data_IF_871326625337
#
_entry.id   IF_871326625337
#
_cell.length_a   1.000
_cell.length_b   1.000
_cell.length_c   1.000
_cell.angle_alpha   90.00
_cell.angle_beta   90.00
_cell.angle_gamma   90.00
#
_symmetry.space_group_name_H-M   'P 1'
#
loop_
_entity.id
_entity.type
_entity.pdbx_description
1 polymer ?
#
# COMPACT_ATOMS: atom_id res chain seq x y z
N UNK A 1 22.50 -26.70 8.77
CA UNK A 1 21.19 -25.89 7.96
C UNK A 1 21.31 -25.19 8.73
N UNK A 2 20.96 -23.68 8.59
CA UNK A 2 20.68 -22.30 9.15
C UNK A 2 19.03 -22.76 9.67
N UNK A 3 19.05 -22.82 11.05
CA UNK A 3 17.69 -22.78 11.44
C UNK A 3 16.96 -21.21 10.96
N UNK A 4 16.36 -20.92 10.28
CA UNK A 4 15.77 -19.96 9.43
C UNK A 4 14.88 -19.39 10.52
N UNK A 5 15.31 -18.49 11.51
CA UNK A 5 15.04 -17.74 12.40
C UNK A 5 13.79 -17.46 12.41
N UNK A 6 12.58 -18.02 12.56
CA UNK A 6 10.90 -17.63 12.66
C UNK A 6 10.78 -15.59 12.24
N UNK A 7 11.69 -15.17 13.22
CA UNK A 7 11.71 -13.81 13.38
C UNK A 7 12.43 -12.60 12.02
N UNK A 8 13.36 -13.50 11.37
CA UNK A 8 13.89 -13.49 9.95
C UNK A 8 13.06 -13.16 9.13
N UNK A 9 12.33 -14.46 8.60
CA UNK A 9 11.55 -14.99 8.15
C UNK A 9 9.86 -13.62 7.85
N UNK A 10 9.84 -13.48 9.11
CA UNK A 10 8.62 -12.72 9.05
C UNK A 10 9.09 -11.39 9.23
N UNK A 11 10.90 -10.57 9.47
CA UNK A 11 11.29 -9.44 8.93
C UNK A 11 11.26 -9.69 7.35
N UNK A 12 11.52 -10.08 6.77
CA UNK A 12 12.09 -10.35 5.43
C UNK A 12 10.45 -10.31 4.50
N UNK A 13 9.48 -10.71 4.88
CA UNK A 13 8.13 -11.15 4.71
C UNK A 13 7.25 -9.24 4.41
N UNK A 14 7.58 -8.76 6.00
CA UNK A 14 7.51 -7.10 6.30
C UNK A 14 8.09 -6.52 5.19
N UNK A 15 9.16 -6.22 5.24
CA UNK A 15 10.11 -5.91 3.93
C UNK A 15 9.73 -5.94 2.93
N UNK A 16 8.93 -7.12 2.25
CA UNK A 16 9.06 -6.89 0.86
C UNK A 16 7.51 -6.30 0.53
N UNK A 17 6.37 -6.71 1.97
CA UNK A 17 5.05 -6.28 1.65
C UNK A 17 5.39 -4.25 1.70
N UNK A 18 6.47 -3.77 2.83
CA UNK A 18 6.29 -2.80 2.64
C UNK A 18 6.51 -1.74 1.48
N UNK A 19 7.78 -2.35 0.87
CA UNK A 19 8.27 -2.31 -0.50
C UNK A 19 7.31 -2.43 -1.62
N UNK A 20 6.64 -3.10 -1.81
CA UNK A 20 5.48 -3.46 -2.59
C UNK A 20 4.08 -1.98 -2.21
N UNK A 21 3.92 -1.83 -1.19
CA UNK A 21 3.01 -1.31 -0.81
C UNK A 21 3.58 0.40 -1.04
N UNK A 22 4.77 0.25 -0.66
CA UNK A 22 5.97 2.16 -1.50
C UNK A 22 5.79 1.87 -3.35
N UNK A 23 6.47 1.09 -3.86
CA UNK A 23 6.02 0.95 -5.27
C UNK A 23 3.99 1.46 -5.94
N UNK A 24 3.26 0.51 -5.33
CA UNK A 24 1.51 0.76 -5.76
C UNK A 24 1.15 2.59 -5.36
N UNK A 25 1.62 2.81 -4.05
CA UNK A 25 1.43 4.23 -3.84
C UNK A 25 1.98 5.07 -4.35
N UNK A 26 3.30 4.85 -4.88
CA UNK A 26 4.07 6.34 -6.07
C UNK A 26 3.24 6.17 -7.70
N UNK A 27 2.74 4.58 -8.00
CA UNK A 27 2.16 4.47 -9.05
C UNK A 27 0.54 5.26 -9.00
N UNK A 28 -0.10 5.05 -8.17
CA UNK A 28 -1.31 5.58 -7.41
C UNK A 28 -0.95 7.54 -7.59
N UNK A 29 0.06 7.98 -6.85
CA UNK A 29 0.12 9.80 -6.82
C UNK A 29 0.64 9.82 -8.78
N UNK A 30 1.23 9.02 -9.44
CA UNK A 30 1.42 9.16 -10.63
C UNK A 30 -0.11 9.41 -11.30
N UNK A 31 -1.21 8.35 -11.18
CA UNK A 31 -2.18 8.49 -11.92
C UNK A 31 -3.29 9.25 -11.36
N UNK A 32 -3.30 9.87 -10.05
CA UNK A 32 -3.50 10.74 -9.60
C UNK A 32 -3.34 12.18 -10.62
N UNK A 33 -1.95 12.73 -10.71
CA UNK A 33 -1.22 13.63 -11.76
C UNK A 33 -1.58 13.62 -12.69
N UNK A 34 -1.73 12.67 -13.45
CA UNK A 34 -2.00 12.10 -14.82
C UNK A 34 -3.96 12.59 -14.76
N UNK A 35 -4.87 12.60 -13.79
CA UNK A 35 -6.11 12.82 -13.59
C UNK A 35 -6.42 13.95 -13.43
N UNK A 36 -5.59 14.71 -12.56
CA UNK A 36 -5.63 16.06 -12.27
C UNK A 36 -4.90 17.10 -13.82
N UNK A 37 -4.40 16.61 -14.59
CA UNK A 37 -4.14 17.01 -16.13
C UNK A 37 -5.14 17.17 -17.20
N UNK A 38 -5.56 15.99 -16.78
CA UNK A 38 -6.82 15.83 -18.16
C UNK A 38 -8.21 16.62 -17.65
N UNK A 39 -8.23 16.76 -16.14
CA UNK A 39 -9.68 17.74 -15.50
C UNK A 39 -9.08 19.38 -15.63
N UNK A 40 -8.17 19.66 -16.22
CA UNK A 40 -7.19 21.09 -16.15
C UNK A 40 -7.37 20.94 -17.76
N UNK A 41 -7.44 20.27 -18.57
CA UNK A 41 -7.66 20.57 -20.31
C UNK A 41 -8.74 19.82 -20.83
N UNK A 42 -9.96 19.73 -19.76
CA UNK A 42 -11.00 19.24 -20.61
C UNK A 42 -12.40 20.13 -20.42
N UNK A 43 -11.97 21.45 -20.21
CA UNK A 43 -12.43 22.62 -20.32
C UNK A 43 -12.10 23.08 -22.10
N UNK A 44 -10.79 22.51 -22.59
CA UNK A 44 -10.85 22.95 -23.53
C UNK A 44 -10.18 21.75 -25.04
N UNK A 45 -10.23 20.76 -24.40
CA UNK A 45 -9.92 19.59 -24.84
C UNK A 45 -10.86 18.56 -25.12
N UNK A 46 -12.04 18.10 -26.06
CA UNK A 46 -12.72 17.24 -26.12
C UNK A 46 -12.11 15.45 -25.80
N UNK A 47 -11.07 15.38 -26.48
CA UNK A 47 -10.45 14.26 -25.86
C UNK A 47 -9.96 13.72 -24.29
N UNK A 48 -10.15 14.97 -23.71
CA UNK A 48 -9.37 14.72 -22.26
C UNK A 48 -10.86 14.67 -21.63
N UNK A 49 -12.45 15.48 -22.36
CA UNK A 49 -13.28 15.40 -21.29
C UNK A 49 -13.11 13.16 -22.00
N UNK A 50 -13.52 13.44 -22.90
CA UNK A 50 -13.81 11.46 -23.49
C UNK A 50 -13.36 10.50 -22.67
N UNK A 51 -11.92 10.87 -22.44
CA UNK A 51 -11.26 9.86 -21.51
C UNK A 51 -11.47 10.02 -19.97
N UNK A 52 -11.80 11.23 -19.34
CA UNK A 52 -12.62 11.19 -18.40
C UNK A 52 -14.10 10.72 -18.32
N UNK A 53 -14.62 10.61 -19.14
CA UNK A 53 -15.74 10.27 -18.73
C UNK A 53 -15.72 8.07 -19.03
N UNK A 54 -14.44 7.90 -19.70
CA UNK A 54 -14.56 6.45 -19.52
C UNK A 54 -13.74 6.14 -18.17
N UNK A 55 -13.24 6.84 -17.62
CA UNK A 55 -12.65 6.58 -16.42
C UNK A 55 -13.75 6.79 -15.20
N UNK A 56 -14.39 7.54 -15.43
CA UNK A 56 -16.16 7.37 -14.59
C UNK A 56 -16.65 6.26 -15.05
N UNK A 57 -16.70 6.29 -15.88
CA UNK A 57 -17.56 4.67 -16.31
C UNK A 57 -17.17 3.29 -15.79
N UNK A 58 -15.88 3.14 -16.09
CA UNK A 58 -14.66 1.94 -15.43
C UNK A 58 -14.61 2.21 -13.94
N UNK A 59 -15.12 3.09 -12.99
CA UNK A 59 -14.63 3.41 -12.10
C UNK A 59 -15.88 4.22 -11.40
N UNK A 60 -17.14 3.63 -11.71
CA UNK A 60 -18.23 4.41 -11.02
C UNK A 60 -18.23 5.11 -9.58
N UNK A 61 -17.88 4.22 -8.96
CA UNK A 61 -17.28 4.17 -7.02
C UNK A 61 -16.15 5.14 -7.10
N UNK A 62 -15.39 5.86 -8.45
CA UNK A 62 -13.74 5.65 -7.60
C UNK A 62 -13.26 4.81 -7.45
N UNK A 63 -12.12 5.35 -5.99
CA UNK A 63 -11.14 4.42 -5.76
C UNK A 63 -11.32 4.20 -4.93
N UNK A 64 -13.00 4.03 -4.23
CA UNK A 64 -13.09 4.35 -2.81
C UNK A 64 -12.83 2.63 -2.27
N UNK A 65 -13.06 1.55 -2.73
CA UNK A 65 -12.59 0.09 -2.75
C UNK A 65 -11.49 -0.23 -2.88
N UNK A 66 -10.71 0.21 -3.29
CA UNK A 66 -9.31 0.14 -3.66
C UNK A 66 -8.41 0.63 -2.77
N UNK A 67 -8.97 2.04 -2.06
CA UNK A 67 -8.28 3.09 -0.88
C UNK A 67 -8.57 2.14 0.10
N UNK A 68 -10.00 1.43 0.77
CA UNK A 68 -10.40 0.76 1.87
C UNK A 68 -9.19 -0.89 1.60
N UNK A 69 -9.24 -1.41 0.74
CA UNK A 69 -8.33 -2.72 0.71
C UNK A 69 -6.59 -2.03 1.19
N UNK A 70 -6.30 -1.23 0.41
CA UNK A 70 -4.81 -0.71 0.90
C UNK A 70 -4.92 0.04 2.48
N UNK A 71 -5.78 0.58 3.04
CA UNK A 71 -6.17 0.81 4.48
C UNK A 71 -6.50 -0.17 5.50
N UNK A 72 -6.83 -1.43 5.04
CA UNK A 72 -6.66 -2.55 5.48
C UNK A 72 -5.87 -3.41 5.87
N UNK A 73 -4.93 -3.68 4.73
CA UNK A 73 -3.43 -3.83 4.40
C UNK A 73 -2.28 -2.64 5.40
N UNK A 74 -2.68 -1.48 5.32
CA UNK A 74 -1.90 -0.80 6.69
C UNK A 74 -2.21 -1.58 7.96
N UNK A 75 -3.34 -1.66 7.91
CA UNK A 75 -4.06 -1.83 9.75
C UNK A 75 -3.17 -3.39 10.17
N UNK A 76 -3.51 -3.90 9.04
CA UNK A 76 -2.71 -5.45 8.98
C UNK A 76 -0.85 -5.21 9.30
N UNK A 77 -0.40 -4.71 8.63
CA UNK A 77 1.30 -4.27 9.27
C UNK A 77 1.17 -3.99 10.70
N UNK A 78 0.36 -3.02 10.61
CA UNK A 78 1.13 -2.74 11.62
C UNK A 78 0.84 -3.51 13.24
N UNK A 79 -0.62 -4.13 13.16
CA UNK A 79 -0.34 -5.55 13.50
C UNK A 79 0.40 -6.37 14.27
N UNK A 80 0.88 -6.78 12.61
CA UNK A 80 2.45 -7.66 12.78
C UNK A 80 3.26 -6.98 12.99
N UNK A 81 3.57 -5.89 13.15
CA UNK A 81 4.94 -4.66 13.88
C UNK A 81 5.04 -4.60 15.30
N UNK A 82 3.18 -5.11 16.00
CA UNK A 82 3.26 -5.25 17.31
C UNK A 82 3.30 -6.41 17.74
N UNK A 83 3.42 -7.20 16.85
CA UNK A 83 3.49 -8.56 17.51
C UNK A 83 4.87 -8.54 17.42
N UNK A 84 5.63 -8.20 16.25
CA UNK A 84 7.06 -8.46 16.44
C UNK A 84 7.98 -7.82 17.74
N UNK A 85 7.61 -6.38 17.91
CA UNK A 85 7.93 -5.91 18.92
C UNK A 85 7.99 -6.71 20.43
N UNK A 86 6.55 -7.40 20.38
CA UNK A 86 6.07 -8.42 21.79
C UNK A 86 7.21 -9.43 21.75
N UNK A 87 7.44 -9.97 20.39
CA UNK A 87 8.61 -11.30 20.54
C UNK A 87 10.18 -10.84 20.53
N UNK A 88 10.44 -9.71 20.40
CA UNK A 88 11.53 -9.24 20.53
C UNK A 88 11.63 -9.03 22.18
N UNK A 89 10.36 -7.88 22.42
CA UNK A 89 10.85 -8.38 24.24
C UNK A 89 10.81 -9.25 25.02
N UNK A 90 10.21 -10.26 24.65
CA UNK A 90 10.16 -11.37 25.45
C UNK A 90 11.48 -12.12 25.08
N UNK A 91 12.43 -12.32 23.91
CA UNK A 91 13.41 -13.17 23.83
C UNK A 91 14.17 -12.05 24.77
N UNK A 92 14.29 -10.91 24.71
CA UNK A 92 15.38 -10.36 25.94
C UNK A 92 15.45 -10.29 27.16
N UNK A 93 13.95 -10.49 27.91
CA UNK A 93 13.31 -11.15 29.16
C UNK A 93 14.10 -12.58 29.03
N UNK A 94 13.98 -13.25 28.07
CA UNK A 94 14.28 -14.87 28.83
C UNK A 94 16.18 -14.97 28.66
N UNK A 95 16.42 -14.10 27.82
CA UNK A 95 17.86 -14.07 27.51
C UNK A 95 18.83 -13.67 28.77
N UNK A 96 17.85 -12.41 29.54
CA UNK A 96 18.81 -11.62 31.27
C UNK A 96 18.01 -12.66 32.36
N UNK A 97 18.40 -14.78 31.88
CA UNK A 97 17.88 -14.98 33.45
C UNK A 97 18.89 -15.84 33.36
#
# INVERSE_FOLDING_TARGET
MIDNNPIQSMLDDLQGRYSKLNSDLEKLKDHQKNVELLQNRANFDDKAREVLLRLDAAFPDGFKKEKTKIMSCISQLKIQFKQLETQLENMNTTNNK
#
